data_IF_754420454974
#
_entry.id   IF_754420454974
#
_cell.length_a   1.000
_cell.length_b   1.000
_cell.length_c   1.000
_cell.angle_alpha   90.00
_cell.angle_beta   90.00
_cell.angle_gamma   90.00
#
_symmetry.space_group_name_H-M   'P 1'
#
loop_
_entity.id
_entity.type
_entity.pdbx_description
1 polymer ?
#
# COMPACT_ATOMS: atom_id res chain seq x y z
N UNK A 1 22.60 4.61 -9.02
CA UNK A 1 21.71 5.91 -9.20
C UNK A 1 23.29 7.29 -8.88
N UNK A 2 22.55 8.36 -9.74
CA UNK A 2 22.96 9.58 -9.79
C UNK A 2 21.87 10.58 -9.51
N UNK A 3 20.68 10.50 -9.63
CA UNK A 3 19.53 11.20 -9.11
C UNK A 3 19.69 12.62 -9.96
N UNK A 4 20.04 11.97 -11.20
CA UNK A 4 20.16 13.57 -12.28
C UNK A 4 18.92 13.19 -13.57
N UNK A 5 17.78 11.98 -13.11
CA UNK A 5 17.05 11.98 -14.79
C UNK A 5 17.69 10.86 -15.22
N UNK A 6 17.37 10.66 -16.92
CA UNK A 6 18.01 10.00 -17.95
C UNK A 6 17.22 10.34 -19.26
N UNK A 7 17.98 10.57 -20.57
CA UNK A 7 17.29 10.91 -21.50
C UNK A 7 17.06 9.29 -22.42
N UNK A 8 17.95 8.46 -21.95
CA UNK A 8 18.22 7.46 -23.34
C UNK A 8 17.67 5.86 -21.93
N UNK A 9 17.43 4.91 -23.19
CA UNK A 9 16.78 3.96 -22.20
C UNK A 9 18.61 3.08 -21.11
N UNK A 10 19.62 3.47 -22.00
CA UNK A 10 20.75 2.89 -21.06
C UNK A 10 20.71 3.73 -19.78
N UNK A 11 20.76 4.91 -19.58
CA UNK A 11 21.16 5.72 -18.76
C UNK A 11 19.77 5.41 -17.34
N UNK A 12 18.09 5.04 -18.11
CA UNK A 12 17.15 4.83 -17.27
C UNK A 12 17.71 3.46 -17.07
N UNK A 13 18.13 2.44 -17.64
CA UNK A 13 18.49 1.19 -16.62
C UNK A 13 19.62 1.54 -15.89
N UNK A 14 20.52 2.18 -15.66
CA UNK A 14 21.54 2.56 -14.95
C UNK A 14 21.21 3.38 -13.88
N UNK A 15 20.35 4.43 -13.46
CA UNK A 15 19.64 4.87 -12.76
C UNK A 15 18.31 4.20 -11.82
N UNK A 16 17.85 3.46 -13.04
CA UNK A 16 16.40 2.54 -12.26
C UNK A 16 16.83 1.29 -12.10
N UNK A 17 17.26 0.32 -13.31
CA UNK A 17 17.58 -0.72 -13.31
C UNK A 17 18.64 -1.57 -12.39
N UNK A 18 19.80 -0.95 -12.35
CA UNK A 18 20.90 -1.21 -11.85
C UNK A 18 20.27 -1.04 -10.48
N UNK A 19 19.94 -0.20 -9.85
CA UNK A 19 19.29 0.23 -8.27
C UNK A 19 18.80 -0.86 -7.58
N UNK A 20 17.35 -1.27 -8.59
CA UNK A 20 16.90 -1.72 -8.47
C UNK A 20 17.43 -3.58 -7.90
N UNK A 21 18.48 -3.70 -8.76
CA UNK A 21 18.88 -5.44 -9.16
C UNK A 21 19.59 -5.49 -7.59
N UNK A 22 20.49 -4.33 -7.33
CA UNK A 22 20.89 -4.02 -6.06
C UNK A 22 20.03 -4.12 -4.86
N UNK A 23 18.67 -3.76 -4.66
CA UNK A 23 17.82 -3.63 -3.81
C UNK A 23 17.31 -4.93 -3.58
N UNK A 24 17.46 -5.64 -4.50
CA UNK A 24 16.98 -7.34 -5.15
C UNK A 24 17.72 -8.21 -3.97
N UNK A 25 18.67 -8.01 -4.78
CA UNK A 25 19.67 -8.66 -3.73
C UNK A 25 20.04 -8.52 -2.53
N UNK A 26 20.32 -7.52 -2.11
CA UNK A 26 19.48 -7.13 -0.76
C UNK A 26 18.51 -7.84 0.40
N UNK A 27 17.47 -7.49 -0.73
CA UNK A 27 16.18 -8.54 0.16
C UNK A 27 16.37 -9.75 -0.21
N UNK A 28 17.33 -10.62 -0.79
CA UNK A 28 17.80 -11.94 -1.22
C UNK A 28 16.17 -12.54 -2.01
N UNK A 29 16.04 -11.68 -2.93
CA UNK A 29 15.03 -11.89 -3.43
C UNK A 29 15.23 -12.23 -5.37
N UNK A 30 15.41 -12.93 -5.29
CA UNK A 30 15.47 -13.27 -6.74
C UNK A 30 14.85 -12.65 -8.12
N UNK A 31 15.37 -12.33 -9.45
CA UNK A 31 14.48 -12.29 -10.33
C UNK A 31 13.42 -11.81 -10.28
N UNK A 32 13.53 -9.97 -9.65
CA UNK A 32 12.70 -9.35 -9.74
C UNK A 32 11.28 -9.57 -8.68
N UNK A 33 11.03 -10.70 -7.83
CA UNK A 33 10.54 -11.31 -7.07
C UNK A 33 8.51 -10.56 -6.80
N UNK A 34 9.22 -9.37 -6.38
CA UNK A 34 8.58 -8.41 -5.94
C UNK A 34 8.37 -6.90 -6.71
N UNK A 35 7.35 -6.44 -6.79
CA UNK A 35 7.28 -4.67 -6.83
C UNK A 35 8.03 -3.63 -6.06
N UNK A 36 9.10 -2.86 -6.56
CA UNK A 36 9.56 -1.90 -5.57
C UNK A 36 9.03 -0.39 -6.57
N UNK A 37 8.39 0.68 -5.18
CA UNK A 37 8.25 2.17 -5.26
C UNK A 37 9.49 2.56 -6.06
N UNK A 38 8.86 3.26 -7.32
CA UNK A 38 10.31 4.33 -7.87
C UNK A 38 9.58 5.87 -7.66
N UNK A 39 10.20 6.43 -6.66
CA UNK A 39 10.49 8.03 -6.94
C UNK A 39 11.39 8.57 -7.96
N UNK A 40 10.92 9.74 -8.55
CA UNK A 40 11.74 10.46 -9.25
C UNK A 40 12.49 11.57 -8.33
N UNK A 41 13.16 11.95 -8.85
CA UNK A 41 14.18 12.96 -8.10
C UNK A 41 13.54 14.26 -8.58
N UNK A 42 13.81 15.17 -7.29
CA UNK A 42 12.96 16.23 -7.43
C UNK A 42 14.02 17.28 -8.48
N UNK A 43 12.84 18.06 -9.75
CA UNK A 43 14.14 18.73 -10.57
C UNK A 43 14.60 17.97 -11.99
N UNK A 44 14.23 16.69 -11.82
CA UNK A 44 15.15 16.17 -13.02
C UNK A 44 13.90 15.52 -13.91
N UNK A 45 14.88 15.66 -15.66
CA UNK A 45 13.38 15.23 -16.30
C UNK A 45 13.92 13.64 -17.13
N UNK A 46 12.92 13.18 -17.45
CA UNK A 46 13.12 11.33 -17.94
C UNK A 46 12.98 10.93 -19.32
N UNK A 47 12.57 10.74 -20.10
CA UNK A 47 12.58 10.20 -21.49
C UNK A 47 11.57 8.98 -21.43
N UNK A 48 10.08 9.32 -20.90
CA UNK A 48 8.92 8.52 -20.29
C UNK A 48 8.59 7.41 -21.08
N UNK A 49 8.84 7.13 -22.21
CA UNK A 49 9.01 5.71 -23.07
C UNK A 49 9.41 4.63 -22.35
N UNK A 50 10.75 5.47 -22.28
CA UNK A 50 12.01 4.14 -21.78
C UNK A 50 11.97 3.75 -20.19
N UNK A 51 11.46 5.10 -19.72
CA UNK A 51 10.98 4.53 -17.94
C UNK A 51 9.87 4.08 -17.63
N UNK A 52 8.89 4.15 -18.82
CA UNK A 52 8.22 3.12 -18.50
C UNK A 52 8.17 1.59 -19.27
N UNK A 53 9.02 1.83 -20.12
CA UNK A 53 9.86 0.19 -20.39
C UNK A 53 10.51 -0.38 -19.65
N UNK A 54 11.65 0.27 -18.82
CA UNK A 54 12.71 0.00 -17.47
C UNK A 54 11.66 -0.45 -16.44
N UNK A 55 10.55 0.45 -16.03
CA UNK A 55 9.57 0.46 -15.10
C UNK A 55 8.80 -1.12 -15.08
N UNK A 56 8.91 -1.35 -15.80
CA UNK A 56 7.87 -2.86 -16.25
C UNK A 56 8.96 -4.13 -16.45
N UNK A 57 10.12 -3.76 -17.18
CA UNK A 57 11.22 -4.80 -16.89
C UNK A 57 11.41 -4.82 -15.86
N UNK A 58 11.73 -4.02 -14.81
CA UNK A 58 12.49 -4.10 -13.48
C UNK A 58 11.25 -4.31 -12.43
N UNK A 59 9.98 -4.66 -12.68
CA UNK A 59 8.46 -4.65 -11.87
C UNK A 59 9.09 -3.24 -10.81
N UNK A 60 9.16 -2.28 -11.48
CA UNK A 60 9.06 -0.74 -10.69
C UNK A 60 7.96 -0.44 -10.82
N UNK A 61 7.38 0.46 -9.91
CA UNK A 61 6.19 1.26 -9.83
C UNK A 61 5.96 2.59 -9.88
N UNK A 62 5.61 3.77 -10.47
CA UNK A 62 6.26 4.85 -10.70
C UNK A 62 5.20 5.46 -9.45
N UNK A 63 5.52 6.66 -8.60
CA UNK A 63 5.00 6.89 -6.91
C UNK A 63 4.09 7.90 -8.19
N UNK A 64 4.11 8.69 -9.31
CA UNK A 64 3.57 9.89 -9.67
C UNK A 64 2.11 8.78 -10.79
N UNK A 65 2.20 7.38 -10.13
CA UNK A 65 1.10 6.93 -11.14
C UNK A 65 0.15 6.88 -10.66
N UNK A 66 -1.23 7.46 -11.24
CA UNK A 66 -2.63 7.57 -10.98
C UNK A 66 -3.02 6.27 -10.18
N UNK A 67 -3.51 6.39 -9.62
CA UNK A 67 -4.12 5.23 -8.47
C UNK A 67 -5.69 5.03 -8.37
N UNK A 68 -6.24 5.77 -9.05
CA UNK A 68 -7.98 5.70 -9.27
C UNK A 68 -8.44 6.30 -7.94
N UNK A 69 -8.12 6.75 -6.95
CA UNK A 69 -8.36 7.32 -5.47
C UNK A 69 -7.56 8.49 -5.72
N UNK A 70 -8.06 9.69 -5.18
CA UNK A 70 -7.93 11.03 -4.17
C UNK A 70 -6.38 10.98 -3.91
N UNK A 71 -5.60 11.43 -3.97
CA UNK A 71 -3.94 11.72 -3.18
C UNK A 71 -3.76 13.05 -3.12
N UNK A 72 -3.27 12.95 -1.72
CA UNK A 72 -2.81 14.63 -0.66
C UNK A 72 -1.44 14.37 -0.52
N UNK A 73 -0.83 15.32 -0.67
CA UNK A 73 0.82 15.18 -0.39
C UNK A 73 1.20 16.44 0.49
N UNK A 74 1.57 16.20 1.66
CA UNK A 74 2.17 17.25 2.42
C UNK A 74 3.84 16.88 2.33
N UNK A 75 4.54 18.15 1.55
CA UNK A 75 5.95 18.02 1.61
C UNK A 75 6.48 18.47 3.50
N UNK A 76 7.11 17.80 4.20
CA UNK A 76 7.59 18.42 5.51
C UNK A 76 9.10 19.01 5.55
N UNK A 77 9.22 20.24 5.51
CA UNK A 77 10.65 20.82 5.70
C UNK A 77 11.37 20.19 6.56
N UNK A 78 12.92 20.35 6.70
CA UNK A 78 13.78 19.95 7.43
C UNK A 78 14.07 20.95 8.83
N UNK A 79 13.68 20.19 9.77
CA UNK A 79 13.22 20.53 11.17
C UNK A 79 12.21 21.01 11.69
N UNK A 80 11.01 20.52 10.87
CA UNK A 80 9.34 20.79 11.17
C UNK A 80 9.21 19.75 12.43
N UNK A 81 8.10 19.87 12.93
CA UNK A 81 7.72 19.15 14.29
C UNK A 81 6.84 18.65 13.55
N UNK A 82 6.27 17.72 14.74
CA UNK A 82 5.27 16.82 14.68
C UNK A 82 3.83 17.45 14.14
N UNK A 83 3.36 19.15 14.94
CA UNK A 83 2.00 19.60 14.40
C UNK A 83 2.39 19.51 12.50
N UNK A 84 3.69 19.96 12.17
CA UNK A 84 3.17 20.29 11.16
C UNK A 84 3.08 18.75 10.54
N UNK A 85 3.26 17.70 10.53
CA UNK A 85 3.11 16.01 10.11
C UNK A 85 1.48 15.80 10.11
N UNK A 86 0.88 16.44 11.17
CA UNK A 86 -0.55 15.99 11.74
C UNK A 86 -1.57 17.06 11.21
N UNK A 87 -0.91 17.68 9.86
CA UNK A 87 -1.77 18.66 8.95
C UNK A 87 -2.50 17.75 7.99
N UNK A 88 -1.89 16.96 7.87
CA UNK A 88 -2.53 16.43 6.63
C UNK A 88 -3.71 15.03 7.18
N UNK A 89 -4.14 14.54 8.15
CA UNK A 89 -4.58 13.74 8.59
C UNK A 89 -6.28 14.29 8.74
N UNK A 90 -6.47 15.20 9.08
CA UNK A 90 -8.32 15.63 8.76
C UNK A 90 -8.54 15.68 7.32
N UNK A 91 -7.98 16.04 6.47
CA UNK A 91 -8.19 16.02 4.81
C UNK A 91 -8.17 14.71 4.92
N UNK A 92 -7.35 13.44 5.19
CA UNK A 92 -7.20 11.78 4.70
C UNK A 92 -8.86 11.78 4.88
N UNK A 93 -8.96 11.91 6.45
CA UNK A 93 -10.31 10.89 7.52
C UNK A 93 -11.28 11.52 6.36
N UNK A 94 -11.22 13.11 6.68
CA UNK A 94 -12.72 13.56 6.37
C UNK A 94 -13.61 13.40 4.91
N UNK A 95 -11.72 13.23 4.09
CA UNK A 95 -12.39 13.05 2.67
C UNK A 95 -12.67 11.54 2.35
N UNK A 96 -12.02 10.91 2.97
CA UNK A 96 -11.48 9.64 2.51
C UNK A 96 -10.60 9.07 1.81
N UNK A 97 -9.30 10.04 1.49
CA UNK A 97 -8.36 9.92 0.27
C UNK A 97 -6.69 9.19 1.08
N UNK A 98 -6.05 8.94 0.25
CA UNK A 98 -4.53 9.11 0.67
C UNK A 98 -4.02 10.21 0.75
N UNK A 99 -3.50 10.02 1.59
CA UNK A 99 -2.61 10.84 2.47
C UNK A 99 -0.80 10.60 2.17
N UNK A 100 -0.26 11.23 1.73
CA UNK A 100 1.43 11.08 1.58
C UNK A 100 2.21 12.13 2.38
N UNK A 101 3.21 11.65 3.51
CA UNK A 101 3.55 12.03 4.25
C UNK A 101 5.30 12.36 3.71
N UNK A 102 5.91 13.51 3.05
CA UNK A 102 7.21 13.13 2.07
C UNK A 102 8.21 14.00 3.02
N UNK A 103 9.48 13.37 3.71
CA UNK A 103 10.48 14.28 3.98
C UNK A 103 11.54 12.68 3.55
N UNK A 104 13.00 13.97 3.94
CA UNK A 104 14.15 13.16 3.24
C UNK A 104 14.82 12.59 4.33
N UNK A 105 14.73 11.94 5.51
CA UNK A 105 15.26 11.35 6.70
C UNK A 105 14.73 11.59 7.75
N UNK A 106 15.02 10.71 9.29
CA UNK A 106 15.17 10.86 10.47
C UNK A 106 16.21 11.17 11.11
N UNK A 107 16.81 12.35 12.20
CA UNK A 107 17.41 12.91 11.99
C UNK A 107 18.30 12.00 14.35
N UNK A 108 18.69 11.47 14.52
CA UNK A 108 19.04 11.08 15.84
C UNK A 108 19.45 11.85 16.74
N UNK A 109 20.62 12.75 15.98
CA UNK A 109 21.36 13.17 17.03
C UNK A 109 21.24 14.91 16.82
N UNK A 110 21.58 15.76 17.80
CA UNK A 110 21.19 17.27 17.73
C UNK A 110 21.89 18.29 16.75
N UNK A 111 21.53 18.42 15.73
CA UNK A 111 22.11 19.23 14.41
C UNK A 111 21.30 20.65 14.73
N UNK A 112 21.22 21.59 14.01
CA UNK A 112 20.54 22.66 13.72
C UNK A 112 20.74 23.24 12.47
N UNK A 113 19.91 22.72 11.31
CA UNK A 113 18.83 22.35 11.17
C UNK A 113 18.95 20.38 11.52
N UNK A 114 18.12 19.73 11.79
CA UNK A 114 18.53 17.91 11.69
C UNK A 114 19.10 18.03 10.15
N UNK A 115 20.23 16.88 10.61
CA UNK A 115 20.50 16.23 9.38
C UNK A 115 20.56 14.67 9.46
N UNK A 116 20.51 13.95 8.36
CA UNK A 116 20.48 12.79 8.55
C UNK A 116 21.39 12.09 7.17
N UNK A 117 22.73 11.99 7.55
CA UNK A 117 24.05 12.17 6.49
C UNK A 117 24.24 13.03 5.61
N UNK A 118 24.17 13.89 6.10
CA UNK A 118 24.20 15.43 5.26
C UNK A 118 23.42 15.98 4.57
N UNK A 119 21.36 15.44 4.32
CA UNK A 119 20.60 15.30 3.98
C UNK A 119 19.92 16.29 5.19
N UNK A 120 18.92 17.43 5.08
CA UNK A 120 17.73 18.07 6.07
C UNK A 120 16.89 16.70 6.75
N UNK A 121 16.36 16.75 7.66
CA UNK A 121 15.34 15.44 8.24
C UNK A 121 14.46 15.96 8.97
N UNK A 122 13.54 15.08 9.57
CA UNK A 122 12.80 15.42 10.91
C UNK A 122 13.50 14.99 11.86
N UNK A 123 13.34 15.31 13.14
CA UNK A 123 13.84 14.70 14.39
C UNK A 123 13.05 13.65 14.87
N UNK A 124 13.88 12.57 15.44
CA UNK A 124 13.47 11.49 15.67
C UNK A 124 12.12 11.64 16.74
N UNK A 125 12.29 12.25 17.63
CA UNK A 125 11.39 12.85 18.96
C UNK A 125 9.85 12.87 18.21
N UNK A 126 10.36 14.21 17.10
CA UNK A 126 8.55 14.19 16.29
C UNK A 126 8.39 13.73 15.81
N UNK A 127 8.99 12.53 14.96
CA UNK A 127 8.62 11.71 13.84
C UNK A 127 8.19 10.41 15.19
N UNK A 128 8.35 10.07 16.08
CA UNK A 128 7.62 9.11 17.27
C UNK A 128 6.57 9.78 17.91
N UNK A 129 6.56 11.49 17.86
CA UNK A 129 5.36 11.69 18.12
C UNK A 129 4.24 11.97 17.07
N UNK A 130 4.61 11.49 15.66
CA UNK A 130 3.83 11.41 14.86
C UNK A 130 3.00 10.05 14.54
N UNK A 131 3.96 8.81 15.07
CA UNK A 131 3.76 7.36 15.24
C UNK A 131 2.30 7.41 16.45
N UNK A 132 2.76 7.88 17.16
CA UNK A 132 1.31 8.03 18.41
C UNK A 132 0.32 8.58 17.83
N UNK A 133 0.44 9.63 17.01
CA UNK A 133 -0.75 10.45 16.78
C UNK A 133 -1.51 9.45 15.60
N UNK A 134 -0.37 8.24 14.68
CA UNK A 134 -1.18 7.12 13.74
C UNK A 134 -1.98 6.36 14.81
N UNK A 135 -1.21 6.32 15.64
CA UNK A 135 -1.44 5.10 16.76
C UNK A 135 -3.02 5.07 17.03
N UNK A 136 -3.03 6.47 17.46
CA UNK A 136 -4.20 6.96 18.36
C UNK A 136 -5.53 7.23 17.37
N UNK A 137 -5.27 6.76 16.13
CA UNK A 137 -6.47 7.11 15.46
C UNK A 137 -6.72 5.83 14.62
N UNK A 138 -6.04 4.56 14.97
CA UNK A 138 -5.47 3.21 13.82
C UNK A 138 -6.72 3.04 13.33
N UNK A 139 -8.40 2.88 14.04
CA UNK A 139 -9.41 2.63 13.58
C UNK A 139 -10.08 3.43 12.62
N UNK A 140 -9.90 4.55 12.74
CA UNK A 140 -9.97 5.27 11.55
C UNK A 140 -9.16 5.60 10.37
N UNK A 141 -8.05 5.31 9.90
CA UNK A 141 -7.10 5.21 9.14
C UNK A 141 -6.70 3.84 8.64
N UNK A 142 -5.73 3.72 7.35
CA UNK A 142 -4.69 2.28 7.19
C UNK A 142 -3.72 3.01 7.21
N UNK A 143 -2.45 2.77 7.68
CA UNK A 143 -0.90 3.45 7.69
C UNK A 143 -0.32 2.56 6.74
N UNK A 144 0.11 2.27 5.36
CA UNK A 144 0.23 1.42 4.74
C UNK A 144 1.77 2.01 3.79
N UNK A 145 2.94 1.08 3.47
CA UNK A 145 3.68 0.97 2.36
C UNK A 145 2.71 1.37 0.81
N UNK A 146 3.52 2.33 0.48
CA UNK A 146 3.10 2.50 -1.11
C UNK A 146 2.93 1.29 -2.22
N UNK A 147 3.54 0.34 -1.60
CA UNK A 147 3.25 -0.78 -3.08
C UNK A 147 2.21 -1.68 -1.97
N UNK A 148 1.90 -1.86 -1.00
CA UNK A 148 0.67 -2.39 -0.29
C UNK A 148 -0.06 -1.66 -0.70
N UNK A 149 -0.30 -0.28 -0.29
CA UNK A 149 -1.61 0.64 -0.72
C UNK A 149 -1.56 0.51 -2.74
N UNK A 150 -0.26 0.57 -3.35
CA UNK A 150 -0.99 0.69 -4.79
C UNK A 150 -1.33 -0.64 -4.96
N UNK A 151 -0.88 -2.20 -3.90
CA UNK A 151 -1.39 -3.26 -4.63
C UNK A 151 -2.72 -3.72 -4.31
N UNK A 152 -3.43 -3.06 -3.33
CA UNK A 152 -4.65 -3.40 -2.55
C UNK A 152 -5.47 -2.43 -3.83
N UNK A 153 -5.13 -0.96 -3.96
CA UNK A 153 -6.28 -0.42 -5.09
C UNK A 153 -6.24 -1.23 -6.27
N UNK A 154 -4.86 -1.39 -6.75
CA UNK A 154 -5.61 -2.26 -8.11
C UNK A 154 -6.03 -3.31 -8.27
N UNK A 155 -5.65 -3.89 -7.48
CA UNK A 155 -6.82 -5.17 -6.88
C UNK A 155 -8.12 -5.00 -6.86
N UNK A 156 -8.73 -4.25 -5.81
CA UNK A 156 -10.05 -3.76 -5.74
C UNK A 156 -10.40 -3.26 -6.61
N UNK A 157 -9.74 -2.53 -8.05
CA UNK A 157 -10.22 -1.96 -9.07
C UNK A 157 -10.44 -3.22 -9.83
N UNK A 158 -9.62 -4.24 -10.02
CA UNK A 158 -10.23 -5.08 -11.37
C UNK A 158 -10.79 -6.41 -10.31
N UNK A 159 -11.15 -6.33 -9.69
CA UNK A 159 -11.42 -7.59 -8.65
C UNK A 159 -13.13 -7.61 -8.82
N UNK A 160 -13.82 -8.73 -9.20
CA UNK A 160 -15.13 -9.31 -9.29
C UNK A 160 -15.44 -10.22 -8.18
N UNK A 161 -16.12 -9.79 -7.03
CA UNK A 161 -16.89 -10.36 -5.67
C UNK A 161 -18.48 -11.61 -6.69
N UNK A 162 -18.38 -12.82 -6.48
CA UNK A 162 -19.64 -13.51 -6.98
C UNK A 162 -19.62 -14.17 -5.03
N UNK A 163 -20.98 -13.62 -5.09
CA UNK A 163 -21.83 -14.31 -3.89
C UNK A 163 -22.52 -15.70 -4.12
N UNK A 164 -22.71 -16.78 -3.92
CA UNK A 164 -23.68 -17.61 -4.28
C UNK A 164 -24.26 -18.46 -3.04
N UNK A 165 -25.29 -19.17 -2.86
CA UNK A 165 -26.50 -19.52 -1.72
C UNK A 165 -26.41 -20.71 -2.13
N UNK A 166 -25.86 -21.51 -1.14
CA UNK A 166 -26.25 -22.64 -1.22
C UNK A 166 -27.49 -23.69 -0.31
N UNK A 167 -27.51 -22.88 0.41
CA UNK A 167 -28.93 -22.88 1.36
C UNK A 167 -28.94 -22.00 2.31
N UNK A 168 -30.12 -21.78 3.11
CA UNK A 168 -30.56 -20.58 4.28
C UNK A 168 -29.16 -20.65 5.56
N UNK A 169 -28.16 -21.35 5.16
CA UNK A 169 -26.82 -21.59 6.58
C UNK A 169 -25.92 -21.60 5.67
N UNK A 170 -25.54 -21.40 4.43
CA UNK A 170 -24.33 -21.84 3.60
C UNK A 170 -24.32 -20.95 2.55
N UNK A 171 -23.38 -20.05 2.21
CA UNK A 171 -22.90 -19.28 1.11
C UNK A 171 -21.22 -19.86 0.63
N UNK A 172 -21.05 -19.23 -0.46
CA UNK A 172 -19.84 -19.41 -0.91
C UNK A 172 -19.79 -18.20 -1.32
N UNK A 173 -18.33 -17.55 -1.31
CA UNK A 173 -17.22 -16.30 -1.83
C UNK A 173 -16.68 -16.82 -2.68
N UNK A 174 -16.86 -15.99 -4.19
CA UNK A 174 -15.73 -16.06 -4.76
C UNK A 174 -15.05 -14.79 -5.04
N UNK A 175 -14.12 -14.42 -4.45
CA UNK A 175 -12.91 -13.22 -5.13
C UNK A 175 -11.83 -13.62 -6.40
N UNK A 176 -11.83 -12.64 -7.32
CA UNK A 176 -11.19 -13.07 -8.32
C UNK A 176 -10.64 -11.87 -9.08
N UNK A 177 -9.68 -11.28 -9.32
CA UNK A 177 -8.52 -10.31 -10.29
C UNK A 177 -8.43 -10.55 -11.27
N UNK A 178 -8.05 -9.83 -12.26
CA UNK A 178 -7.11 -9.54 -13.25
C UNK A 178 -5.70 -9.18 -13.11
N UNK A 179 -5.32 -8.97 -11.80
CA UNK A 179 -3.80 -8.80 -11.89
C UNK A 179 -3.00 -10.09 -11.51
N UNK A 180 -1.92 -9.78 -11.79
CA UNK A 180 -0.96 -11.26 -11.52
C UNK A 180 -0.85 -11.14 -9.97
N UNK A 181 -1.19 -12.18 -9.43
CA UNK A 181 -1.20 -13.08 -8.34
C UNK A 181 0.43 -13.23 -7.74
N UNK A 182 1.43 -13.26 -8.59
CA UNK A 182 2.49 -13.44 -8.48
C UNK A 182 2.90 -11.95 -7.60
N UNK A 183 2.72 -10.95 -8.17
CA UNK A 183 2.62 -9.58 -7.50
C UNK A 183 2.02 -8.99 -7.08
N UNK A 184 0.40 -9.17 -7.27
CA UNK A 184 -0.56 -8.35 -6.31
C UNK A 184 -1.03 -9.46 -5.37
N UNK A 185 -0.95 -9.53 -4.07
CA UNK A 185 -1.56 -10.69 -3.49
C UNK A 185 -1.85 -9.60 -2.10
N UNK A 186 -2.17 -8.26 -2.02
CA UNK A 186 -2.88 -7.70 -0.91
C UNK A 186 -4.01 -7.97 -0.90
N UNK A 187 -4.36 -8.71 0.86
CA UNK A 187 -6.09 -8.96 1.12
C UNK A 187 -6.91 -7.78 0.99
N UNK A 188 -8.03 -7.96 0.24
CA UNK A 188 -9.05 -7.17 0.16
C UNK A 188 -10.28 -7.38 1.58
N UNK A 189 -10.30 -6.54 1.84
CA UNK A 189 -11.78 -6.34 2.73
C UNK A 189 -13.28 -6.76 2.11
N UNK A 190 -13.75 -8.11 2.51
CA UNK A 190 -14.59 -8.31 1.86
C UNK A 190 -15.87 -7.90 2.81
N UNK A 191 -17.11 -7.26 2.63
CA UNK A 191 -18.21 -7.10 3.68
C UNK A 191 -19.42 -7.96 2.81
N UNK A 192 -20.05 -9.24 3.58
CA UNK A 192 -21.52 -9.80 3.29
C UNK A 192 -22.53 -9.67 4.16
N UNK A 193 -23.46 -9.57 3.55
CA UNK A 193 -24.54 -9.70 4.17
C UNK A 193 -25.44 -10.28 4.11
N UNK A 194 -25.37 -10.93 5.29
CA UNK A 194 -25.75 -11.88 5.77
C UNK A 194 -27.51 -12.29 6.29
N UNK A 195 -28.45 -13.33 6.20
CA UNK A 195 -29.91 -13.00 6.73
C UNK A 195 -29.37 -12.69 8.46
N UNK A 196 -29.95 -11.67 9.07
CA UNK A 196 -30.38 -10.85 10.43
C UNK A 196 -29.99 -12.04 11.46
N UNK A 197 -30.70 -13.65 11.00
CA UNK A 197 -31.26 -14.31 12.29
C UNK A 197 -29.54 -14.70 12.75
N UNK A 198 -28.70 -14.71 11.99
CA UNK A 198 -27.26 -15.07 12.17
C UNK A 198 -26.38 -14.09 13.39
N UNK A 199 -25.86 -14.55 14.11
CA UNK A 199 -25.24 -13.99 15.09
C UNK A 199 -23.13 -14.14 15.05
N UNK A 200 -23.65 -15.47 14.24
CA UNK A 200 -21.83 -15.73 14.25
C UNK A 200 -22.23 -16.92 13.08
N UNK A 201 -20.86 -17.13 12.58
CA UNK A 201 -20.81 -17.81 11.26
C UNK A 201 -19.28 -18.18 11.60
N UNK A 202 -18.86 -19.40 10.17
CA UNK A 202 -17.73 -20.24 10.38
C UNK A 202 -17.15 -19.76 9.15
N UNK A 203 -15.97 -19.28 8.54
CA UNK A 203 -15.47 -18.95 7.47
C UNK A 203 -14.25 -19.88 7.29
N UNK A 204 -14.35 -20.93 6.57
CA UNK A 204 -13.22 -21.35 5.52
C UNK A 204 -12.38 -21.21 4.50
N UNK A 205 -11.52 -20.99 4.17
CA UNK A 205 -10.61 -20.30 3.27
C UNK A 205 -9.58 -21.23 3.32
N UNK A 206 -8.73 -21.67 2.21
CA UNK A 206 -7.31 -22.17 2.09
C UNK A 206 -6.83 -23.42 3.23
N UNK A 207 -7.44 -23.93 3.69
CA UNK A 207 -7.10 -25.02 4.82
C UNK A 207 -7.68 -24.27 6.30
N UNK A 208 -7.78 -22.86 6.39
CA UNK A 208 -8.04 -22.09 7.55
C UNK A 208 -10.03 -22.24 7.68
N UNK A 209 -9.85 -21.93 8.99
CA UNK A 209 -11.23 -22.07 9.77
C UNK A 209 -11.26 -20.80 10.52
N UNK A 210 -11.41 -19.58 10.54
CA UNK A 210 -12.37 -18.95 11.48
C UNK A 210 -14.17 -18.29 11.77
N UNK A 211 -13.72 -18.32 13.26
CA UNK A 211 -14.85 -18.36 13.93
C UNK A 211 -15.44 -16.29 13.67
N UNK A 212 -16.24 -16.08 12.91
CA UNK A 212 -16.45 -14.39 13.30
C UNK A 212 -17.78 -13.72 13.67
N UNK A 213 -17.45 -12.81 14.45
CA UNK A 213 -19.33 -12.20 14.90
C UNK A 213 -19.54 -11.56 14.05
N UNK A 214 -20.63 -11.24 13.44
CA UNK A 214 -21.38 -10.40 12.98
C UNK A 214 -22.05 -9.26 13.46
N UNK A 215 -21.71 -7.69 12.60
CA UNK A 215 -21.87 -6.72 13.01
C UNK A 215 -23.29 -6.04 12.15
N UNK A 216 -24.43 -6.59 13.02
CA UNK A 216 -25.90 -6.12 11.92
C UNK A 216 -26.01 -6.94 10.92
N UNK A 217 -25.86 -8.58 10.66
CA UNK A 217 -25.62 -8.82 9.86
C UNK A 217 -24.83 -9.16 8.66
N UNK A 218 -23.74 -8.11 9.00
CA UNK A 218 -22.99 -7.52 8.00
C UNK A 218 -21.25 -9.04 8.67
N UNK A 219 -21.27 -9.64 7.50
CA UNK A 219 -19.77 -10.56 7.45
C UNK A 219 -18.47 -9.28 7.26
N UNK A 220 -17.45 -9.41 8.43
CA UNK A 220 -16.28 -8.28 7.39
C UNK A 220 -14.82 -9.26 7.86
N UNK A 221 -14.36 -9.44 6.46
CA UNK A 221 -13.04 -10.48 6.63
C UNK A 221 -12.28 -10.23 5.82
N UNK A 222 -10.79 -10.48 5.43
CA UNK A 222 -9.61 -9.89 4.51
C UNK A 222 -9.49 -11.15 3.94
N UNK A 223 -9.32 -11.32 2.61
CA UNK A 223 -9.41 -12.25 1.30
C UNK A 223 -8.21 -12.09 0.10
N UNK A 224 -7.32 -12.51 -0.01
CA UNK A 224 -6.41 -11.96 -1.17
C UNK A 224 -7.11 -12.98 -2.56
N UNK A 225 -7.15 -12.22 -3.69
CA UNK A 225 -7.92 -12.81 -4.75
C UNK A 225 -7.42 -13.49 -5.33
N UNK A 226 -7.94 -14.40 -6.26
CA UNK A 226 -7.70 -15.18 -7.24
C UNK A 226 -7.33 -16.86 -5.60
N UNK A 227 -7.84 -17.04 -5.21
CA UNK A 227 -7.32 -18.12 -3.75
C UNK A 227 -8.20 -19.56 -4.00
N UNK A 228 -9.37 -19.25 -4.99
CA UNK A 228 -10.68 -20.35 -4.97
C UNK A 228 -11.70 -19.79 -4.19
N UNK A 229 -12.73 -21.09 -3.78
CA UNK A 229 -13.28 -20.70 -3.10
C UNK A 229 -14.28 -20.67 -1.48
N UNK A 230 -14.60 -19.50 -1.22
CA UNK A 230 -14.44 -19.40 -0.03
C UNK A 230 -16.05 -19.69 0.92
N UNK A 231 -15.88 -20.70 1.92
CA UNK A 231 -17.76 -20.92 2.24
C UNK A 231 -17.92 -20.30 3.65
N UNK A 232 -19.10 -19.93 4.12
CA UNK A 232 -19.51 -19.15 4.72
C UNK A 232 -20.76 -19.86 5.84
N UNK A 233 -20.59 -20.51 6.73
CA UNK A 233 -21.50 -21.60 7.67
C UNK A 233 -22.08 -20.68 8.37
N UNK A 234 -23.55 -21.11 9.02
CA UNK A 234 -24.02 -20.83 9.92
C UNK A 234 -23.54 -21.54 11.27
N UNK A 235 -23.30 -20.93 12.21
CA UNK A 235 -22.90 -21.55 13.39
C UNK A 235 -24.30 -21.51 14.50
#
# INVERSE_FOLDING_TARGET
>A
MTHTGAETYDEVVYEVGDASKVIWNIRGEENFASLIAFNRGGGTSWNEDDLANVLEDYKNIDRQSYLGIKVTALSVPKGSNAAKMFEIIPGVINDSIIGRVHFHGIAAENGNPPMDWGNGAVWINEFEAFLDKLVAIENDIWVGGYIAVYKYIKELQTSTILLSQYSDERYSVTLTSEMDSKYYNEPLTILVNLPQSWTNCLVNYNSSEKTYTLQNGILMFDVIPNTGEIFITKK
#
